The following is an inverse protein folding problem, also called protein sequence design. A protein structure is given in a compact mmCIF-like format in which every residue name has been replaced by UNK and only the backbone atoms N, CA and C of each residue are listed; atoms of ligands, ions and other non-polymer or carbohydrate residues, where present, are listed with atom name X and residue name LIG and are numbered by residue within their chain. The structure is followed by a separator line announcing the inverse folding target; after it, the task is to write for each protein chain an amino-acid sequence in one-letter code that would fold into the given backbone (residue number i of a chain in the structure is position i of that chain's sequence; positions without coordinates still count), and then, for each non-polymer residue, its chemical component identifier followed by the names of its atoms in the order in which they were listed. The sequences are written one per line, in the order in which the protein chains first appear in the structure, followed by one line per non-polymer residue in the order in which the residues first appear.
data_IF_284236563761
#
_entry.id   IF_284236563761
#
_cell.length_a   1.000
_cell.length_b   1.000
_cell.length_c   1.000
_cell.angle_alpha   90.00
_cell.angle_beta   90.00
_cell.angle_gamma   90.00
#
_symmetry.space_group_name_H-M   'P 1'
#
loop_
_entity.id
_entity.type
_entity.pdbx_description
1 polymer ?
#
# COMPACT_ATOMS: atom_id res chain seq x y z
N UNK A 1 -1.84 12.14 1.27
CA UNK A 1 -2.05 11.37 0.17
C UNK A 1 -2.52 10.37 0.24
N UNK A 2 -3.87 10.03 -0.33
CA UNK A 2 -5.07 9.01 -0.08
C UNK A 2 -4.14 7.76 0.10
N UNK A 3 -3.54 7.25 -0.80
CA UNK A 3 -2.89 5.86 -0.89
C UNK A 3 -1.62 5.70 0.43
N UNK A 4 -0.79 6.77 0.27
CA UNK A 4 -0.50 6.76 1.50
C UNK A 4 -0.90 6.25 3.21
N UNK A 5 -1.75 6.90 3.32
CA UNK A 5 -2.97 7.10 4.55
C UNK A 5 -3.51 5.52 4.91
N UNK A 6 -3.80 5.04 3.18
CA UNK A 6 -5.00 3.94 3.08
C UNK A 6 -3.36 2.41 3.73
N UNK A 7 -2.40 2.56 3.26
CA UNK A 7 -1.52 1.98 3.09
C UNK A 7 -0.71 1.99 5.15
N UNK A 8 -0.52 2.91 5.42
CA UNK A 8 0.03 3.11 6.63
C UNK A 8 -1.56 2.73 8.07
N UNK A 9 -2.34 2.89 7.53
CA UNK A 9 -3.76 2.45 8.07
C UNK A 9 -3.69 1.32 8.05
N UNK A 10 -2.91 -0.21 7.71
CA UNK A 10 -2.87 -1.62 7.93
C UNK A 10 -2.25 -1.49 8.99
N UNK A 11 -2.58 -2.77 10.02
CA UNK A 11 -2.30 -3.60 11.05
C UNK A 11 -0.59 -4.38 10.26
N UNK A 12 0.63 -4.08 10.33
CA UNK A 12 1.95 -4.42 10.46
C UNK A 12 2.68 -3.67 9.27
N UNK A 13 1.81 -2.43 9.07
CA UNK A 13 2.45 -1.53 7.78
C UNK A 13 3.29 -0.65 8.41
N UNK A 14 5.12 -0.94 8.33
CA UNK A 14 5.75 -0.02 9.01
C UNK A 14 5.67 1.48 8.52
N UNK A 15 5.91 1.68 7.08
CA UNK A 15 5.65 2.93 6.73
C UNK A 15 5.42 2.55 4.99
N UNK A 16 5.43 3.79 4.29
CA UNK A 16 5.18 3.63 2.52
C UNK A 16 5.11 4.81 2.47
N UNK A 17 5.77 4.93 1.35
CA UNK A 17 6.49 5.94 0.55
C UNK A 17 5.88 5.77 -0.57
N UNK A 18 5.34 6.98 -1.24
CA UNK A 18 4.71 6.97 -2.61
C UNK A 18 5.39 7.96 -3.43
N UNK A 19 5.56 7.84 -4.63
CA UNK A 19 5.96 8.64 -5.42
C UNK A 19 4.81 8.67 -6.39
N UNK A 20 4.19 9.87 -7.04
CA UNK A 20 2.82 9.67 -7.92
C UNK A 20 3.51 10.03 -8.97
N UNK A 21 4.84 10.94 -9.15
CA UNK A 21 5.34 10.70 -11.12
C UNK A 21 5.56 9.74 -11.42
N UNK A 22 5.94 8.51 -10.61
CA UNK A 22 6.64 7.37 -10.72
C UNK A 22 5.40 6.61 -10.88
N UNK A 23 4.06 6.59 -10.50
CA UNK A 23 2.69 6.00 -9.97
C UNK A 23 3.52 4.63 -9.34
N UNK A 24 4.45 4.60 -8.43
CA UNK A 24 4.42 3.54 -7.25
C UNK A 24 4.64 4.02 -6.14
N UNK A 25 4.24 3.29 -5.71
CA UNK A 25 4.35 3.12 -3.74
C UNK A 25 5.77 1.53 -3.24
N UNK A 26 6.57 1.97 -2.29
CA UNK A 26 7.32 1.24 -1.91
C UNK A 26 6.67 1.51 -0.47
N UNK A 27 6.43 0.29 0.64
CA UNK A 27 6.14 -0.18 1.41
C UNK A 27 6.92 -1.11 2.30
N UNK A 28 7.08 -0.71 3.25
CA UNK A 28 7.78 -1.94 4.66
C UNK A 28 6.74 -2.04 5.37
N UNK A 29 7.01 -3.56 5.44
CA UNK A 29 5.57 -4.61 6.23
C UNK A 29 6.06 -5.85 6.39
N UNK A 30 5.12 -5.98 7.76
CA UNK A 30 5.49 -7.11 8.19
C UNK A 30 4.43 -8.35 7.47
N UNK A 31 5.17 -8.56 6.83
CA UNK A 31 4.78 -10.27 6.08
C UNK A 31 3.36 -11.22 7.03
N UNK A 32 3.82 -11.40 8.28
CA UNK A 32 3.16 -12.12 9.05
C UNK A 32 1.66 -11.80 9.44
N UNK A 33 1.63 -10.04 9.19
CA UNK A 33 0.29 -9.63 9.44
C UNK A 33 -0.99 -9.01 8.32
N UNK A 34 0.52 -8.47 7.73
CA UNK A 34 -0.58 -7.99 6.16
C UNK A 34 0.13 -8.61 5.34
N UNK A 35 -0.55 -8.53 4.20
CA UNK A 35 -0.19 -8.94 2.53
C UNK A 35 -0.60 -8.55 1.54
N UNK A 36 0.16 -8.70 0.77
CA UNK A 36 0.05 -7.76 -0.45
C UNK A 36 -1.13 -7.75 -1.53
N UNK A 37 -1.90 -8.50 -1.05
CA UNK A 37 -3.60 -8.26 -1.17
C UNK A 37 -3.95 -7.97 -0.69
N UNK A 38 -4.01 -7.59 0.75
CA UNK A 38 -4.92 -6.71 1.56
C UNK A 38 -4.15 -5.50 1.38
N UNK A 39 -3.01 -5.43 0.76
CA UNK A 39 -2.41 -4.06 0.47
C UNK A 39 -3.20 -3.44 -0.37
N UNK A 40 -3.68 -4.66 -1.62
CA UNK A 40 -3.61 -3.94 -2.70
C UNK A 40 -5.67 -3.19 -2.83
N UNK A 41 -6.26 -4.41 -1.77
CA UNK A 41 -7.72 -4.41 -1.15
C UNK A 41 -7.89 -2.92 -1.07
N UNK A 42 -6.99 -2.35 -0.05
CA UNK A 42 -7.25 -0.55 0.79
C UNK A 42 -7.04 -0.30 -0.37
N UNK A 43 -6.01 -0.19 -0.87
CA UNK A 43 -5.63 1.09 -2.24
C UNK A 43 -7.24 0.97 -2.93
N UNK A 44 -7.74 -0.47 -3.45
CA UNK A 44 -9.03 -0.30 -4.49
C UNK A 44 -10.43 0.63 -3.49
N UNK A 45 -10.24 -0.06 -2.21
CA UNK A 45 -11.84 0.56 -2.11
C UNK A 45 -11.47 2.07 -1.63
N UNK A 46 -9.91 3.06 -1.68
CA UNK A 46 -10.23 4.54 -1.98
C UNK A 46 -10.68 4.92 -3.77
N UNK A 47 -10.55 4.15 -4.59
CA UNK A 47 -10.52 3.86 -5.77
C UNK A 47 -9.61 4.28 -6.54
N UNK A 48 -8.50 3.57 -6.15
CA UNK A 48 -7.42 3.78 -6.88
C UNK A 48 -6.73 1.82 -6.87
N UNK A 49 -6.50 1.44 -8.38
CA UNK A 49 -5.83 0.00 -8.59
C UNK A 49 -3.96 0.03 -8.44
N UNK A 50 -3.77 -0.85 -7.62
CA UNK A 50 -2.52 -1.43 -7.72
C UNK A 50 -2.14 -2.60 -7.88
N UNK A 51 -0.96 -3.14 -8.41
CA UNK A 51 -0.31 -4.27 -8.47
C UNK A 51 0.82 -4.46 -8.08
N UNK A 52 1.26 -5.61 -7.34
CA UNK A 52 2.84 -6.09 -6.93
C UNK A 52 3.78 -5.43 -7.99
N UNK A 53 4.82 -4.91 -8.69
CA UNK A 53 5.62 -5.17 -9.30
C UNK A 53 6.72 -6.04 -8.73
N UNK A 54 6.99 -6.99 -9.51
CA UNK A 54 8.51 -8.12 -9.61
C UNK A 54 9.70 -7.03 -9.62
#
# INVERSE_FOLDING_TARGET
MLVKQALEGLPGVHGAEVSFAMKQAVVRYDASQVTVEQMVAAIKNIGFSATLRQ
#
